data_IF_841437726047
#
_entry.id   IF_841437726047
#
_cell.length_a   1.000
_cell.length_b   1.000
_cell.length_c   1.000
_cell.angle_alpha   90.00
_cell.angle_beta   90.00
_cell.angle_gamma   90.00
#
_symmetry.space_group_name_H-M   'P 1'
#
loop_
_entity.id
_entity.type
_entity.pdbx_description
1 polymer ?
#
# COMPACT_ATOMS: atom_id res chain seq x y z
N UNK A 1 9.09 -1.02 19.13
CA UNK A 1 7.90 -1.23 19.27
C UNK A 1 7.18 -0.09 20.63
N UNK A 2 8.26 -0.25 21.33
CA UNK A 2 8.07 0.52 22.90
C UNK A 2 7.89 2.01 22.75
N UNK A 3 8.89 2.69 21.15
CA UNK A 3 8.69 3.92 20.73
C UNK A 3 7.25 4.28 20.89
N UNK A 4 6.74 3.22 19.90
CA UNK A 4 4.96 3.59 19.73
C UNK A 4 4.53 4.01 20.48
N UNK A 5 4.34 3.17 21.20
CA UNK A 5 3.15 2.60 22.36
C UNK A 5 3.67 3.61 23.18
N UNK A 6 4.65 4.28 23.23
CA UNK A 6 4.77 5.46 24.32
C UNK A 6 4.33 6.93 23.64
N UNK A 7 3.90 7.27 22.68
CA UNK A 7 3.72 8.19 21.68
C UNK A 7 2.32 7.99 21.51
N UNK A 8 1.66 6.41 21.43
CA UNK A 8 0.09 6.52 21.64
C UNK A 8 -0.31 7.08 22.68
N UNK A 9 0.47 6.58 23.72
CA UNK A 9 -0.24 7.02 25.03
C UNK A 9 0.09 8.41 25.32
N UNK A 10 1.32 8.66 24.90
CA UNK A 10 1.66 10.46 25.53
C UNK A 10 0.23 11.26 24.75
N UNK A 11 -0.29 10.51 23.43
CA UNK A 11 -1.29 11.08 22.25
C UNK A 11 -2.24 10.90 22.81
N UNK A 12 -2.81 10.35 23.77
CA UNK A 12 -4.13 9.44 24.46
C UNK A 12 -4.90 9.23 23.15
N UNK A 13 -4.19 8.02 22.31
CA UNK A 13 -5.21 7.59 20.83
C UNK A 13 -5.03 6.05 21.29
N UNK A 14 -4.83 5.53 22.65
CA UNK A 14 -5.41 3.79 23.19
C UNK A 14 -6.69 3.53 22.40
N UNK A 15 -7.30 3.83 22.28
CA UNK A 15 -9.07 3.73 21.45
C UNK A 15 -8.77 3.92 20.68
N UNK A 16 -8.07 4.64 19.84
CA UNK A 16 -7.85 4.41 18.22
C UNK A 16 -6.70 3.63 17.30
N UNK A 17 -6.15 3.34 17.97
CA UNK A 17 -4.63 2.77 17.59
C UNK A 17 -4.65 1.25 18.21
N UNK A 18 -4.71 0.44 17.21
CA UNK A 18 -4.34 -1.20 17.67
C UNK A 18 -3.03 -1.39 17.29
N UNK A 19 -2.25 -1.98 17.86
CA UNK A 19 -0.93 -2.16 17.53
C UNK A 19 -0.72 -4.28 17.57
N UNK A 20 -1.35 -4.74 16.43
CA UNK A 20 -1.75 -6.19 15.97
C UNK A 20 -0.59 -7.48 16.17
N UNK A 21 0.38 -6.56 15.81
CA UNK A 21 2.10 -7.35 15.58
C UNK A 21 1.97 -8.31 14.42
N UNK A 22 2.24 -9.25 14.81
CA UNK A 22 2.57 -10.55 13.74
C UNK A 22 1.37 -10.80 13.60
N UNK A 23 0.81 -11.47 12.37
CA UNK A 23 -0.68 -11.82 11.93
C UNK A 23 -0.51 -13.11 11.08
N UNK A 24 -1.62 -13.91 11.26
CA UNK A 24 -1.33 -14.74 10.56
C UNK A 24 -2.46 -14.57 8.84
N UNK A 25 -2.69 -15.73 8.14
CA UNK A 25 -3.11 -15.19 6.76
C UNK A 25 -4.72 -14.90 6.53
N UNK A 26 -5.59 -15.82 7.98
CA UNK A 26 -6.66 -15.31 7.76
C UNK A 26 -7.06 -14.03 8.84
N UNK A 27 -6.04 -13.74 10.04
CA UNK A 27 -6.34 -12.62 10.46
C UNK A 27 -5.79 -11.16 9.91
N UNK A 28 -4.99 -11.15 8.62
CA UNK A 28 -4.27 -10.18 7.34
C UNK A 28 -5.99 -10.33 6.46
N UNK A 29 -6.49 -11.24 6.21
CA UNK A 29 -7.62 -11.41 4.88
C UNK A 29 -8.51 -10.61 5.80
N UNK A 30 -8.90 -10.39 7.39
CA UNK A 30 -9.85 -10.19 8.11
C UNK A 30 -9.75 -8.27 8.15
N UNK A 31 -8.55 -8.44 8.31
CA UNK A 31 -8.22 -6.61 8.76
C UNK A 31 -8.31 -5.70 7.37
N UNK A 32 -7.78 -6.53 5.96
CA UNK A 32 -8.06 -6.13 4.78
C UNK A 32 -9.47 -5.68 4.36
N UNK A 33 -10.55 -6.91 4.88
CA UNK A 33 -11.65 -6.53 4.41
C UNK A 33 -12.74 -5.57 5.24
N UNK A 34 -12.38 -4.80 6.54
CA UNK A 34 -12.41 -4.17 7.08
C UNK A 34 -11.36 -2.89 7.04
N UNK A 35 -10.62 -2.78 6.33
CA UNK A 35 -9.95 -1.78 5.98
C UNK A 35 -9.90 -0.76 5.04
N UNK A 36 -10.41 0.59 5.13
CA UNK A 36 -11.11 1.84 4.11
C UNK A 36 -9.54 2.07 3.48
N UNK A 37 -8.42 2.37 3.76
CA UNK A 37 -7.20 2.97 3.33
C UNK A 37 -6.66 2.15 3.43
N UNK A 38 -5.06 1.76 3.18
CA UNK A 38 -3.77 1.60 3.45
C UNK A 38 -2.54 2.96 3.41
N UNK A 39 -1.91 2.70 4.31
CA UNK A 39 -1.25 4.26 4.31
C UNK A 39 0.08 3.61 4.78
N UNK A 40 1.56 3.49 3.71
CA UNK A 40 2.78 3.13 4.18
C UNK A 40 3.63 3.41 3.08
N UNK A 41 3.57 4.83 4.22
CA UNK A 41 4.89 6.35 2.98
C UNK A 41 6.35 5.32 3.40
N UNK A 42 6.80 4.92 2.98
CA UNK A 42 8.39 4.32 2.67
C UNK A 42 9.54 5.70 2.78
N UNK A 43 10.44 5.46 3.97
CA UNK A 43 11.22 6.61 3.83
C UNK A 43 12.21 5.90 2.87
N UNK A 44 13.41 7.03 2.47
CA UNK A 44 14.34 6.87 1.88
C UNK A 44 15.81 6.40 2.77
N UNK A 45 15.63 5.07 2.98
CA UNK A 45 16.79 4.65 3.61
C UNK A 45 18.21 4.05 2.66
N UNK A 46 18.24 4.92 1.80
CA UNK A 46 19.20 4.90 0.42
C UNK A 46 20.89 4.82 1.42
N UNK A 47 20.55 5.81 2.73
CA UNK A 47 21.96 5.80 3.29
C UNK A 47 22.55 4.50 4.23
N UNK A 48 21.15 3.74 4.78
CA UNK A 48 21.14 2.28 5.02
C UNK A 48 21.74 1.01 4.04
N UNK A 49 21.46 1.39 3.24
CA UNK A 49 21.41 0.27 1.70
C UNK A 49 19.80 -0.73 1.70
N UNK A 50 18.92 -0.14 1.91
CA UNK A 50 17.92 -0.40 1.92
C UNK A 50 16.79 0.29 0.88
N UNK A 51 15.74 -0.13 0.25
CA UNK A 51 14.94 0.44 -0.94
C UNK A 51 14.09 -0.47 -0.95
N UNK A 52 13.19 0.27 -0.81
CA UNK A 52 11.55 -0.45 -0.86
C UNK A 52 11.67 -1.16 -2.62
N UNK A 53 11.65 -2.13 -3.13
CA UNK A 53 11.59 -2.96 -4.34
C UNK A 53 10.69 -2.65 -4.91
N UNK A 54 8.73 -3.06 -4.55
CA UNK A 54 7.81 -2.79 -5.08
C UNK A 54 6.57 -2.63 -4.51
N UNK A 55 6.59 -3.21 -2.96
CA UNK A 55 5.40 -3.15 -2.18
C UNK A 55 4.56 -4.33 -2.25
N UNK A 56 4.54 -5.55 -2.12
CA UNK A 56 3.56 -6.42 -2.41
C UNK A 56 1.99 -6.09 -1.25
N UNK A 57 2.36 -5.41 -0.07
CA UNK A 57 1.79 -5.00 0.61
C UNK A 57 0.64 -4.23 -0.18
N UNK A 58 0.59 -3.45 -1.08
CA UNK A 58 0.12 -2.46 -2.05
C UNK A 58 -1.05 -3.48 -2.88
N UNK A 59 -0.35 -4.21 -3.21
CA UNK A 59 -1.00 -5.37 -4.27
C UNK A 59 -2.39 -6.27 -3.65
N UNK A 60 -1.60 -6.91 -2.12
CA UNK A 60 -2.65 -7.13 -1.32
C UNK A 60 -3.65 -6.39 -0.62
N UNK A 61 -3.70 -5.41 -0.57
CA UNK A 61 -4.87 -4.12 -0.60
C UNK A 61 -5.67 -4.20 -1.53
N UNK A 62 -5.08 -3.86 -2.55
CA UNK A 62 -5.59 -3.97 -3.52
C UNK A 62 -6.79 -4.81 -3.91
N UNK A 63 -6.44 -5.75 -3.96
CA UNK A 63 -7.21 -7.37 -4.32
C UNK A 63 -8.45 -7.27 -3.27
N UNK A 64 -8.60 -6.41 -2.25
CA UNK A 64 -9.53 -6.23 -1.11
C UNK A 64 -10.28 -4.74 -1.56
N UNK A 65 -9.54 -3.77 -2.59
CA UNK A 65 -10.38 -2.94 -3.09
C UNK A 65 -10.06 -1.62 -2.25
N UNK A 66 -8.76 -1.69 -1.68
CA UNK A 66 -7.71 -0.94 -1.26
C UNK A 66 -7.28 0.20 -1.85
N UNK A 67 -7.29 1.17 -2.17
CA UNK A 67 -6.82 2.35 -2.40
C UNK A 67 -5.21 2.38 -1.47
N UNK A 68 -4.25 3.00 -1.84
CA UNK A 68 -2.97 3.19 -1.03
C UNK A 68 -2.35 4.38 -0.44
N UNK A 69 -2.09 4.66 0.38
CA UNK A 69 -1.18 6.51 0.26
C UNK A 69 0.61 5.78 0.10
N UNK A 70 0.98 5.93 -0.90
CA UNK A 70 2.82 5.45 -1.14
C UNK A 70 3.79 6.60 -1.10
N UNK A 71 4.81 6.16 -0.81
CA UNK A 71 5.87 7.20 -1.32
C UNK A 71 6.34 7.11 -2.31
N UNK A 72 6.83 8.35 -3.18
CA UNK A 72 7.44 8.42 -4.55
C UNK A 72 9.33 7.56 -4.54
N UNK A 73 9.50 6.56 -3.76
CA UNK A 73 10.79 6.11 -3.69
C UNK A 73 10.61 4.42 -3.82
N UNK A 74 11.62 4.15 -4.63
CA UNK A 74 11.64 2.91 -5.56
C UNK A 74 11.06 2.69 -6.23
N UNK A 75 10.58 1.45 -5.99
CA UNK A 75 9.19 0.65 -7.08
C UNK A 75 8.17 1.48 -6.27
N UNK A 76 7.90 1.88 -5.71
CA UNK A 76 6.35 1.81 -4.66
C UNK A 76 5.67 2.72 -6.02
N UNK A 77 5.90 3.67 -6.74
CA UNK A 77 5.08 4.02 -7.98
C UNK A 77 5.22 3.43 -9.17
N UNK A 78 5.26 1.88 -9.03
CA UNK A 78 5.11 0.95 -9.92
C UNK A 78 3.85 0.04 -9.72
N UNK A 79 4.14 0.00 -7.62
CA UNK A 79 2.65 -0.81 -6.97
C UNK A 79 1.53 -0.18 -7.35
N UNK A 80 1.60 1.71 -6.74
CA UNK A 80 0.49 2.49 -6.63
C UNK A 80 0.36 3.50 -7.68
N UNK A 81 -0.64 3.76 -8.95
CA UNK A 81 -0.45 4.50 -9.54
C UNK A 81 -1.28 5.90 -9.18
N UNK A 82 -0.73 6.94 -9.33
CA UNK A 82 -1.30 8.25 -8.54
C UNK A 82 -2.19 8.70 -9.33
N UNK A 83 -3.32 9.26 -8.47
CA UNK A 83 -4.54 9.09 -8.94
C UNK A 83 -5.54 8.34 -9.76
N UNK A 84 -4.94 7.09 -9.70
CA UNK A 84 -6.02 6.25 -10.37
C UNK A 84 -5.97 5.00 -9.68
N UNK A 85 -5.15 4.28 -8.95
CA UNK A 85 -4.86 3.13 -7.44
C UNK A 85 -4.69 3.64 -6.41
N UNK A 86 -4.71 4.92 -5.68
CA UNK A 86 -4.20 5.57 -4.58
C UNK A 86 -3.42 7.00 -5.29
N UNK A 87 -3.44 7.58 -4.05
CA UNK A 87 -1.91 8.50 -3.92
C UNK A 87 -0.50 8.07 -3.76
N UNK A 88 0.38 8.96 -4.67
CA UNK A 88 1.52 9.21 -4.37
C UNK A 88 2.21 10.32 -3.68
N UNK A 89 2.60 10.15 -2.00
CA UNK A 89 3.11 11.47 -1.86
C UNK A 89 4.83 11.79 -2.30
N UNK A 90 5.01 13.08 -2.35
CA UNK A 90 6.27 13.47 -2.45
C UNK A 90 7.45 13.45 -1.48
N UNK A 91 6.41 14.35 -0.36
CA UNK A 91 7.30 14.43 0.93
C UNK A 91 6.28 14.22 2.14
N UNK A 92 6.90 13.54 2.90
CA UNK A 92 6.10 12.98 4.30
C UNK A 92 5.22 14.41 5.06
N UNK A 93 5.36 15.78 4.51
CA UNK A 93 4.34 16.45 5.20
C UNK A 93 3.19 16.57 4.00
N UNK A 94 3.26 15.88 2.90
CA UNK A 94 2.01 15.70 2.05
C UNK A 94 0.78 14.95 2.74
N UNK A 95 1.58 14.22 3.70
CA UNK A 95 0.53 12.83 4.40
C UNK A 95 -0.78 12.81 4.50
N UNK A 96 -0.36 14.16 6.05
CA UNK A 96 -1.76 14.46 6.48
C UNK A 96 -3.36 15.04 5.16
N UNK A 97 -2.63 15.61 4.06
CA UNK A 97 -3.72 15.97 3.45
C UNK A 97 -4.47 15.18 2.07
N UNK A 98 -3.14 14.21 2.16
CA UNK A 98 -3.81 13.54 0.98
C UNK A 98 -4.36 11.81 2.08
N UNK A 99 -4.16 12.04 3.32
CA UNK A 99 -5.44 10.93 3.95
C UNK A 99 -6.67 11.87 3.91
N UNK A 100 -6.52 12.95 4.15
CA UNK A 100 -7.78 14.03 4.77
C UNK A 100 -8.67 13.87 3.01
N UNK A 101 -8.29 14.38 1.98
CA UNK A 101 -8.41 13.75 0.86
C UNK A 101 -9.09 12.36 0.71
N UNK A 102 -8.82 11.65 0.97
CA UNK A 102 -9.35 10.40 1.00
C UNK A 102 -10.76 9.82 2.21
N UNK A 103 -10.59 10.27 3.36
CA UNK A 103 -11.52 10.51 3.94
C UNK A 103 -12.62 11.13 3.63
N UNK A 104 -12.59 12.34 3.30
CA UNK A 104 -13.62 13.28 3.06
C UNK A 104 -14.50 12.82 2.10
N UNK A 105 -13.51 12.78 0.85
CA UNK A 105 -14.36 11.87 -0.90
C UNK A 105 -14.20 10.62 -0.71
N UNK A 106 -15.28 10.05 0.31
CA UNK A 106 -15.86 8.27 0.09
C UNK A 106 -15.72 7.75 -1.45
N UNK A 107 -16.31 8.96 -2.33
CA UNK A 107 -16.35 7.83 -3.84
C UNK A 107 -15.08 8.02 -4.61
N UNK A 108 -14.43 9.11 -4.18
CA UNK A 108 -13.03 8.75 -5.13
C UNK A 108 -12.08 7.70 -4.65
N UNK A 109 -12.47 7.48 -3.25
CA UNK A 109 -12.03 6.65 -2.36
C UNK A 109 -12.18 5.16 -2.86
N UNK A 110 -13.64 5.10 -2.80
CA UNK A 110 -14.13 3.90 -3.63
C UNK A 110 -13.78 3.64 -4.70
N UNK A 111 -13.61 4.62 -5.76
CA UNK A 111 -13.44 4.52 -7.13
C UNK A 111 -11.86 3.93 -7.26
N UNK A 112 -10.67 4.57 -6.65
CA UNK A 112 -9.63 4.39 -6.29
C UNK A 112 -8.71 2.27 -6.47
N UNK A 113 -9.66 2.63 -5.22
CA UNK A 113 -9.66 1.07 -4.44
C UNK A 113 -10.50 -0.09 -5.33
N UNK A 114 -11.38 0.18 -6.63
CA UNK A 114 -11.49 -0.23 -7.37
C UNK A 114 -11.14 -0.42 -8.62
N UNK A 115 -10.14 0.18 -9.26
CA UNK A 115 -8.89 0.38 -10.00
C UNK A 115 -7.93 -0.33 -9.47
N UNK A 116 -7.70 -0.02 -8.29
CA UNK A 116 -6.47 -0.71 -7.81
C UNK A 116 -6.31 -2.20 -8.17
N UNK A 117 -7.43 -2.47 -7.52
CA UNK A 117 -8.43 -4.25 -7.68
C UNK A 117 -8.55 -4.57 -9.03
N UNK A 118 -8.74 -4.19 -9.93
CA UNK A 118 -8.67 -3.98 -11.58
C UNK A 118 -7.36 -4.20 -11.94
N UNK A 119 -6.42 -3.48 -11.68
CA UNK A 119 -5.47 -3.60 -12.10
C UNK A 119 -4.41 -4.88 -11.21
N UNK A 120 -4.53 -5.09 -9.98
CA UNK A 120 -3.83 -6.49 -9.42
C UNK A 120 -3.94 -7.73 -10.11
N UNK A 121 -5.59 -7.52 -10.52
CA UNK A 121 -6.10 -8.74 -11.42
C UNK A 121 -5.75 -8.70 -12.66
N UNK A 122 -5.50 -7.82 -13.28
CA UNK A 122 -5.48 -8.04 -14.68
C UNK A 122 -3.90 -7.09 -15.39
N UNK A 123 -3.20 -6.97 -14.06
CA UNK A 123 -1.87 -6.47 -14.68
C UNK A 123 -0.68 -7.50 -13.66
N UNK A 124 -1.03 -7.28 -12.63
CA UNK A 124 -0.23 -7.65 -10.99
C UNK A 124 -0.28 -8.85 -10.42
N UNK A 125 -1.54 -9.90 -11.20
CA UNK A 125 -1.08 -11.42 -10.64
C UNK A 125 0.24 -12.37 -11.25
N UNK A 126 0.08 -13.45 -10.43
CA UNK A 126 1.40 -14.39 -10.50
C UNK A 126 0.99 -14.77 -12.27
N UNK A 127 0.06 -15.08 -12.86
CA UNK A 127 -0.04 -15.79 -13.68
C UNK A 127 0.35 -15.02 -15.22
N UNK A 128 -0.16 -13.90 -15.32
CA UNK A 128 0.12 -12.76 -15.98
C UNK A 128 1.83 -12.63 -15.78
N UNK A 129 2.79 -12.53 -14.92
CA UNK A 129 3.73 -12.35 -14.89
C UNK A 129 4.37 -13.40 -15.23
N UNK A 130 4.37 -14.29 -14.69
CA UNK A 130 5.18 -15.91 -15.31
C UNK A 130 4.64 -16.04 -16.80
N UNK A 131 3.59 -16.05 -17.51
CA UNK A 131 3.64 -15.94 -18.49
C UNK A 131 4.74 -15.02 -19.19
N UNK A 132 4.72 -13.51 -19.21
CA UNK A 132 5.92 -12.69 -19.32
C UNK A 132 7.19 -13.00 -19.09
N UNK A 133 7.70 -13.75 -18.29
CA UNK A 133 9.12 -14.91 -17.72
C UNK A 133 9.03 -15.23 -19.10
N UNK A 134 8.12 -16.67 -19.20
CA UNK A 134 7.92 -17.62 -20.19
C UNK A 134 8.45 -17.73 -21.73
N UNK A 135 7.58 -15.97 -22.18
CA UNK A 135 7.83 -15.55 -22.95
C UNK A 135 9.43 -15.11 -23.76
N UNK A 136 9.49 -14.08 -22.59
CA UNK A 136 11.22 -13.81 -23.11
C UNK A 136 11.96 -15.07 -22.81
N UNK A 137 12.19 -16.14 -22.39
CA UNK A 137 12.61 -17.15 -22.10
C UNK A 137 12.70 -17.79 -23.44
N UNK A 138 11.52 -17.75 -24.19
CA UNK A 138 11.74 -18.20 -25.43
C UNK A 138 12.21 -17.32 -26.42
N UNK A 139 12.03 -15.93 -25.93
CA UNK A 139 12.89 -15.31 -27.36
C UNK A 139 14.30 -15.57 -27.24
N UNK A 140 15.00 -16.04 -25.76
CA UNK A 140 16.51 -16.25 -26.04
C UNK A 140 17.14 -17.41 -25.91
N UNK A 141 15.88 -18.36 -26.32
CA UNK A 141 16.42 -20.07 -27.41
C UNK A 141 16.72 -19.76 -28.14
#
# INVERSE_FOLDING_TARGET
LDSIKNKIKEYKLQDNVNLVGTVNENQKNYIFSNTDLMIMPTLDESSAKSIEGFGIAYIEAANFKIPSIASNIGGTPEAVIHNKTGLIIKDIDELDEAIKSLIDNKENRLKLGQNAKIRAENQLNWDIQIKKYNDLIKEIE
#
